data_IF_784743220719
#
_entry.id   IF_784743220719
#
_cell.length_a   1.000
_cell.length_b   1.000
_cell.length_c   1.000
_cell.angle_alpha   90.00
_cell.angle_beta   90.00
_cell.angle_gamma   90.00
#
_symmetry.space_group_name_H-M   'P 1'
#
loop_
_entity.id
_entity.type
_entity.pdbx_description
1 polymer ?
#
# COMPACT_ATOMS: atom_id res chain seq x y z
N UNK A 1 -31.54 -6.52 -13.06
CA UNK A 1 -30.55 -7.32 -11.94
C UNK A 1 -29.56 -5.78 -12.23
N UNK A 2 -29.64 -5.15 -10.60
CA UNK A 2 -28.59 -4.13 -10.45
C UNK A 2 -27.06 -4.15 -10.94
N UNK A 3 -26.71 -3.11 -11.62
CA UNK A 3 -25.31 -3.01 -12.39
C UNK A 3 -24.62 -3.05 -11.15
N UNK A 4 -23.65 -3.10 -10.59
CA UNK A 4 -22.53 -3.39 -9.64
C UNK A 4 -21.41 -2.71 -10.28
N UNK A 5 -21.59 -2.33 -11.59
CA UNK A 5 -20.36 -1.51 -12.72
C UNK A 5 -19.82 -0.20 -12.40
N UNK A 6 -18.20 0.16 -12.10
CA UNK A 6 -18.11 1.10 -11.94
C UNK A 6 -18.88 2.35 -12.69
N UNK A 7 -18.55 4.27 -12.37
CA UNK A 7 -18.27 4.94 -13.31
C UNK A 7 -17.91 4.62 -14.59
N UNK A 8 -18.86 5.24 -15.59
CA UNK A 8 -18.25 5.06 -17.07
C UNK A 8 -16.66 5.21 -17.63
N UNK A 9 -16.13 6.34 -16.39
CA UNK A 9 -14.53 6.44 -17.05
C UNK A 9 -13.97 5.26 -16.71
N UNK A 10 -14.31 4.67 -15.59
CA UNK A 10 -13.26 3.31 -15.38
C UNK A 10 -14.07 2.51 -16.29
N UNK A 11 -15.03 2.27 -16.59
CA UNK A 11 -15.44 1.54 -17.47
C UNK A 11 -14.25 1.53 -18.87
N UNK A 12 -14.61 2.90 -19.11
CA UNK A 12 -13.67 2.94 -20.21
C UNK A 12 -11.92 2.20 -20.16
N UNK A 13 -11.45 2.49 -18.78
CA UNK A 13 -9.87 2.39 -18.21
C UNK A 13 -9.81 0.65 -18.70
N UNK A 14 -10.85 0.25 -17.79
CA UNK A 14 -11.07 -1.06 -17.45
C UNK A 14 -11.15 -2.52 -18.59
N UNK A 15 -11.98 -1.98 -19.50
CA UNK A 15 -12.40 -2.11 -21.01
C UNK A 15 -10.90 -2.86 -21.26
N UNK A 16 -10.08 -1.45 -21.35
CA UNK A 16 -8.99 -1.90 -21.92
C UNK A 16 -7.83 -2.85 -21.44
N UNK A 17 -8.11 -3.45 -20.10
CA UNK A 17 -7.55 -4.06 -19.13
C UNK A 17 -7.84 -5.20 -19.60
N UNK A 18 -9.26 -5.45 -19.76
CA UNK A 18 -9.81 -6.85 -19.85
C UNK A 18 -9.87 -7.18 -21.51
N UNK A 19 -9.23 -6.43 -22.66
CA UNK A 19 -8.54 -7.04 -23.91
C UNK A 19 -7.58 -7.77 -23.13
N UNK A 20 -7.27 -8.83 -24.31
CA UNK A 20 -5.74 -9.61 -24.24
C UNK A 20 -4.92 -8.30 -23.78
N UNK A 21 -3.82 -8.10 -23.02
CA UNK A 21 -2.93 -7.06 -22.85
C UNK A 21 -2.36 -7.47 -23.92
N UNK A 22 -1.23 -6.24 -24.55
CA UNK A 22 -0.41 -6.84 -25.44
C UNK A 22 1.11 -7.05 -24.56
N UNK A 23 1.00 -6.44 -23.43
CA UNK A 23 2.29 -6.75 -22.35
C UNK A 23 2.88 -8.26 -21.95
N UNK A 24 1.03 -8.98 -22.26
CA UNK A 24 1.62 -10.21 -21.53
C UNK A 24 2.36 -11.14 -21.99
N UNK A 25 2.53 -11.37 -23.60
CA UNK A 25 3.05 -11.89 -24.26
C UNK A 25 4.84 -11.60 -24.49
N UNK A 26 5.11 -10.34 -23.87
CA UNK A 26 6.26 -9.76 -24.24
C UNK A 26 6.71 -9.69 -22.53
N UNK A 27 6.74 -8.23 -21.89
CA UNK A 27 7.21 -7.49 -20.78
C UNK A 27 7.02 -8.60 -19.37
N UNK A 28 5.47 -8.98 -19.59
CA UNK A 28 4.80 -9.68 -18.86
C UNK A 28 4.92 -11.23 -18.80
N UNK A 29 5.91 -11.72 -19.73
CA UNK A 29 5.55 -13.13 -20.26
C UNK A 29 6.39 -13.87 -19.03
N UNK A 30 5.84 -14.60 -18.33
CA UNK A 30 6.35 -15.75 -17.66
C UNK A 30 6.06 -15.23 -16.13
N UNK A 31 5.48 -13.99 -15.57
CA UNK A 31 5.46 -13.29 -14.60
C UNK A 31 4.03 -12.73 -14.55
N UNK A 32 3.09 -13.11 -15.27
CA UNK A 32 1.48 -12.54 -15.06
C UNK A 32 0.69 -13.78 -15.67
N UNK A 33 -0.34 -14.06 -15.47
CA UNK A 33 -1.29 -14.73 -16.40
C UNK A 33 -2.59 -14.46 -16.87
N UNK A 34 -2.73 -14.46 -17.92
CA UNK A 34 -4.13 -14.56 -18.87
C UNK A 34 -4.91 -15.49 -19.03
N UNK A 35 -5.86 -16.23 -18.15
CA UNK A 35 -6.59 -17.59 -18.83
C UNK A 35 -7.98 -17.42 -18.00
N UNK A 36 -8.95 -16.98 -19.25
CA UNK A 36 -9.84 -16.59 -18.40
C UNK A 36 -10.63 -18.06 -18.13
N UNK A 37 -10.78 -19.23 -18.66
CA UNK A 37 -11.63 -20.49 -18.28
C UNK A 37 -10.98 -20.79 -16.96
N UNK A 38 -10.30 -20.27 -16.47
CA UNK A 38 -9.61 -20.78 -15.34
C UNK A 38 -9.59 -19.12 -14.32
N UNK A 39 -10.25 -18.13 -14.43
CA UNK A 39 -10.35 -16.70 -13.58
C UNK A 39 -9.52 -16.31 -13.25
N UNK A 40 -8.47 -16.26 -14.63
CA UNK A 40 -7.29 -15.56 -15.19
C UNK A 40 -7.34 -14.46 -15.53
N UNK A 41 -8.00 -13.43 -15.47
CA UNK A 41 -8.35 -11.98 -15.96
C UNK A 41 -8.36 -10.82 -15.00
N UNK A 42 -8.04 -9.36 -15.26
CA UNK A 42 -8.26 -8.10 -14.30
C UNK A 42 -9.97 -8.42 -13.71
N UNK A 43 -9.18 -9.10 -12.26
CA UNK A 43 -10.48 -8.77 -11.23
C UNK A 43 -10.84 -8.31 -9.89
N UNK A 44 -9.55 -8.12 -9.54
CA UNK A 44 -8.81 -6.99 -8.11
C UNK A 44 -10.13 -5.63 -8.09
N UNK A 45 -11.31 -5.30 -8.42
CA UNK A 45 -11.51 -4.02 -8.50
C UNK A 45 -13.02 -4.03 -8.55
N UNK A 46 -13.70 -3.34 -7.57
CA UNK A 46 -15.24 -3.10 -7.35
C UNK A 46 -15.05 -1.25 -7.01
N UNK A 47 -16.25 -1.13 -6.74
CA UNK A 47 -16.73 0.25 -6.47
C UNK A 47 -16.60 1.46 -7.29
N UNK A 48 -16.60 2.54 -7.07
CA UNK A 48 -17.19 3.81 -7.55
C UNK A 48 -18.74 3.75 -8.45
N UNK A 49 -19.66 2.75 -8.03
CA UNK A 49 -20.93 2.46 -8.80
C UNK A 49 -21.78 4.05 -8.79
N UNK A 50 -21.60 4.91 -8.32
CA UNK A 50 -21.74 6.06 -8.60
C UNK A 50 -21.47 7.05 -9.70
N UNK A 51 -21.25 8.42 -9.49
CA UNK A 51 -20.83 9.49 -9.58
C UNK A 51 -19.36 9.43 -9.59
N UNK A 52 -18.48 9.76 -9.64
CA UNK A 52 -17.02 9.51 -10.07
C UNK A 52 -16.71 10.61 -8.70
N UNK A 53 -17.59 11.89 -8.85
CA UNK A 53 -16.80 12.71 -7.62
C UNK A 53 -17.91 12.39 -6.13
N UNK A 54 -18.75 11.00 -5.91
CA UNK A 54 -19.24 11.22 -4.89
C UNK A 54 -17.81 9.97 -4.33
N UNK A 55 -16.58 9.27 -4.84
CA UNK A 55 -15.57 8.60 -4.31
C UNK A 55 -14.50 9.66 -2.97
N UNK A 56 -14.62 8.64 -2.60
CA UNK A 56 -13.78 9.74 -1.43
C UNK A 56 -13.00 8.71 -0.79
N UNK A 57 -12.67 7.57 -0.91
CA UNK A 57 -11.58 6.68 -0.71
C UNK A 57 -11.08 5.71 -1.98
N UNK A 58 -9.70 5.53 -2.27
CA UNK A 58 -9.11 4.48 -3.08
C UNK A 58 -8.42 3.84 -2.26
N UNK A 59 -8.42 2.31 -2.57
CA UNK A 59 -8.21 1.00 -1.58
C UNK A 59 -7.02 0.29 -3.19
N UNK A 60 -5.86 0.76 -2.99
CA UNK A 60 -4.84 0.04 -3.89
C UNK A 60 -4.18 -1.35 -3.08
N UNK A 61 -4.62 -2.36 -3.61
CA UNK A 61 -3.83 -3.88 -3.09
C UNK A 61 -2.78 -4.25 -3.66
N UNK A 62 -2.25 -5.09 -3.86
CA UNK A 62 -0.83 -5.62 -4.25
C UNK A 62 -1.13 -6.25 -5.84
N UNK A 63 -1.53 -7.00 -5.97
CA UNK A 63 -1.82 -8.04 -6.92
C UNK A 63 -3.35 -9.11 -6.78
N UNK A 64 -3.92 -9.26 -7.53
CA UNK A 64 -5.57 -10.14 -7.29
C UNK A 64 -4.31 -11.60 -6.99
N UNK A 65 -4.73 -12.37 -6.20
CA UNK A 65 -4.47 -13.42 -5.39
C UNK A 65 -4.58 -14.86 -6.57
N UNK A 66 -4.69 -15.71 -5.68
CA UNK A 66 -5.50 -17.25 -6.81
C UNK A 66 -7.20 -16.79 -7.06
N UNK A 67 -7.68 -17.39 -8.67
CA UNK A 67 -9.34 -17.15 -8.63
C UNK A 67 -9.32 -17.99 -7.40
N UNK A 68 -11.01 -18.08 -7.25
CA UNK A 68 -11.43 -18.99 -6.45
C UNK A 68 -12.18 -20.13 -7.20
N UNK A 69 -12.23 -21.14 -6.59
CA UNK A 69 -12.76 -22.56 -7.61
C UNK A 69 -13.45 -22.72 -8.82
N UNK A 70 -14.98 -21.87 -7.73
CA UNK A 70 -15.94 -22.02 -9.23
C UNK A 70 -15.64 -20.68 -9.93
N UNK A 71 -14.86 -19.75 -9.77
CA UNK A 71 -14.05 -18.51 -10.23
C UNK A 71 -14.16 -18.45 -11.92
N UNK A 72 -14.80 -18.48 -13.16
CA UNK A 72 -14.28 -18.60 -14.56
C UNK A 72 -15.64 -17.63 -15.43
N UNK A 73 -14.08 -17.50 -16.79
CA UNK A 73 -15.19 -16.57 -17.56
C UNK A 73 -15.14 -16.95 -18.87
N UNK A 74 -16.25 -17.21 -19.68
CA UNK A 74 -16.45 -17.87 -21.29
C UNK A 74 -14.76 -17.20 -21.93
N UNK A 75 -14.35 -17.63 -22.69
CA UNK A 75 -12.73 -17.37 -23.32
C UNK A 75 -13.30 -16.39 -24.81
N UNK A 76 -14.55 -16.57 -25.09
CA UNK A 76 -15.56 -15.98 -25.73
C UNK A 76 -15.95 -14.59 -25.22
N UNK A 77 -15.86 -14.47 -23.84
CA UNK A 77 -16.23 -12.82 -23.90
C UNK A 77 -15.41 -11.43 -24.13
N UNK A 78 -16.35 -10.75 -24.64
CA UNK A 78 -16.01 -9.27 -24.89
C UNK A 78 -15.80 -8.46 -22.96
N UNK A 79 -14.72 -7.70 -23.47
CA UNK A 79 -14.24 -6.73 -22.30
C UNK A 79 -14.93 -6.15 -21.42
N UNK A 80 -16.65 -6.10 -22.07
CA UNK A 80 -17.80 -5.22 -21.14
C UNK A 80 -18.41 -6.52 -20.68
N UNK A 81 -18.41 -8.13 -21.24
CA UNK A 81 -18.94 -9.16 -20.70
C UNK A 81 -18.10 -9.51 -19.28
N UNK A 82 -16.82 -10.16 -19.43
CA UNK A 82 -15.95 -9.40 -18.54
C UNK A 82 -16.20 -8.96 -17.21
N UNK A 83 -16.20 -7.69 -17.57
CA UNK A 83 -16.47 -6.52 -16.94
C UNK A 83 -17.66 -6.73 -16.01
N UNK A 84 -19.10 -7.13 -16.19
CA UNK A 84 -20.32 -7.37 -15.82
C UNK A 84 -19.97 -8.71 -14.83
N UNK A 85 -19.25 -9.64 -15.43
CA UNK A 85 -18.88 -10.91 -14.98
C UNK A 85 -18.56 -10.91 -13.23
N UNK A 86 -17.10 -10.07 -13.84
CA UNK A 86 -16.08 -9.89 -12.47
C UNK A 86 -16.75 -9.20 -11.24
N UNK A 87 -17.56 -7.91 -12.10
CA UNK A 87 -17.94 -7.21 -10.95
C UNK A 87 -18.56 -7.74 -10.45
N UNK A 88 -19.82 -8.79 -10.75
CA UNK A 88 -20.94 -9.20 -10.18
C UNK A 88 -20.09 -10.14 -8.86
N UNK A 89 -19.26 -11.26 -9.26
CA UNK A 89 -18.95 -12.07 -8.10
C UNK A 89 -17.54 -11.29 -7.34
N UNK A 90 -16.93 -10.43 -7.52
CA UNK A 90 -16.35 -9.69 -6.72
C UNK A 90 -17.47 -8.52 -5.99
N UNK A 91 -18.35 -8.16 -6.06
CA UNK A 91 -19.48 -7.78 -5.14
C UNK A 91 -20.23 -9.01 -4.21
N UNK A 92 -20.20 -10.21 -4.76
CA UNK A 92 -20.82 -11.13 -4.27
C UNK A 92 -19.61 -11.27 -2.81
N UNK A 93 -18.40 -11.08 -3.21
CA UNK A 93 -17.08 -12.09 -2.15
C UNK A 93 -17.14 -10.80 -0.98
N UNK A 94 -17.51 -9.84 -1.25
CA UNK A 94 -17.27 -8.64 -0.23
C UNK A 94 -18.59 -8.68 0.02
N UNK A 95 -19.66 -8.77 -0.20
CA UNK A 95 -21.09 -8.89 0.58
C UNK A 95 -21.34 -9.82 1.51
N UNK A 96 -20.81 -10.66 0.99
CA UNK A 96 -20.71 -12.18 2.36
C UNK A 96 -19.31 -12.81 3.04
N UNK A 97 -18.18 -11.31 2.91
CA UNK A 97 -17.13 -12.04 3.66
C UNK A 97 -16.29 -13.02 3.37
N UNK A 98 -16.26 -13.32 1.89
CA UNK A 98 -15.84 -14.66 1.28
C UNK A 98 -15.16 -15.29 1.99
N UNK A 99 -14.01 -13.94 2.44
CA UNK A 99 -12.38 -14.96 3.28
C UNK A 99 -11.76 -13.65 4.23
N UNK A 100 -11.09 -13.67 4.75
CA UNK A 100 -10.42 -12.77 5.43
C UNK A 100 -10.14 -11.47 4.86
N UNK A 101 -9.86 -11.26 3.53
CA UNK A 101 -9.15 -10.16 2.61
C UNK A 101 -10.83 -9.16 2.48
N UNK A 102 -11.74 -10.22 2.39
CA UNK A 102 -12.97 -9.37 1.86
C UNK A 102 -13.58 -8.92 3.41
N UNK A 103 -13.36 -9.37 5.08
CA UNK A 103 -13.94 -9.20 5.95
C UNK A 103 -13.06 -7.86 6.71
N UNK A 104 -12.27 -7.76 6.17
CA UNK A 104 -10.94 -6.67 6.36
C UNK A 104 -11.51 -5.49 6.09
N UNK A 105 -11.75 -5.84 4.52
CA UNK A 105 -12.37 -4.55 3.61
C UNK A 105 -13.51 -3.93 4.28
N UNK A 106 -14.31 -4.84 3.97
CA UNK A 106 -15.79 -4.43 4.93
C UNK A 106 -15.55 -4.26 6.33
N UNK A 107 -14.93 -4.42 7.04
CA UNK A 107 -14.61 -3.74 8.37
C UNK A 107 -14.22 -2.41 8.19
N UNK A 108 -13.26 -2.11 7.36
CA UNK A 108 -12.81 -0.81 6.99
C UNK A 108 -13.58 0.12 6.67
N UNK A 109 -14.42 0.10 5.61
CA UNK A 109 -15.37 0.14 4.77
C UNK A 109 -16.56 0.96 5.95
N UNK A 110 -17.13 0.13 7.01
CA UNK A 110 -17.69 0.32 8.24
C UNK A 110 -17.07 1.26 8.56
N UNK A 111 -15.94 1.44 9.28
CA UNK A 111 -15.39 2.16 9.41
C UNK A 111 -15.41 3.69 9.30
N UNK A 112 -14.83 3.99 7.96
CA UNK A 112 -14.54 5.18 7.17
C UNK A 112 -16.22 5.52 6.92
N UNK A 113 -17.16 4.69 6.65
CA UNK A 113 -18.35 5.46 6.01
C UNK A 113 -19.16 4.55 7.11
N UNK A 114 -19.41 5.23 8.57
CA UNK A 114 -20.39 4.58 9.54
C UNK A 114 -22.04 5.02 9.01
N UNK A 115 -22.75 3.61 9.39
CA UNK A 115 -24.23 4.07 9.04
C UNK A 115 -24.94 3.93 7.45
N UNK A 116 -24.06 3.70 6.40
CA UNK A 116 -24.06 3.42 4.80
C UNK A 116 -24.34 1.96 4.97
N UNK A 117 -25.48 1.56 4.06
CA UNK A 117 -25.48 0.14 3.33
C UNK A 117 -24.06 -0.16 2.48
N UNK A 118 -23.56 -1.11 2.30
CA UNK A 118 -22.70 -1.60 1.13
C UNK A 118 -22.79 -0.95 -0.19
N UNK A 119 -23.97 -1.24 -0.52
CA UNK A 119 -24.10 -0.58 -2.01
C UNK A 119 -23.73 0.81 -2.02
N UNK A 120 -24.16 1.38 -0.95
CA UNK A 120 -24.37 2.63 -0.80
C UNK A 120 -22.62 3.84 -0.46
N UNK A 121 -21.91 2.57 0.24
CA UNK A 121 -20.57 2.17 0.72
C UNK A 121 -19.38 2.23 -0.79
N UNK A 122 -20.04 1.34 -1.59
CA UNK A 122 -19.28 0.95 -3.13
C UNK A 122 -19.44 2.44 -3.91
N UNK A 123 -20.55 3.10 -3.82
CA UNK A 123 -20.10 4.74 -4.71
C UNK A 123 -19.62 5.41 -4.34
N UNK A 124 -18.60 5.42 -2.94
CA UNK A 124 -18.04 6.43 -1.93
C UNK A 124 -16.28 5.38 -2.22
N UNK A 125 -16.46 4.30 -2.81
CA UNK A 125 -15.07 3.47 -2.68
C UNK A 125 -14.94 3.37 -3.73
N UNK A 126 -13.82 3.14 -4.15
CA UNK A 126 -12.67 2.53 -5.29
C UNK A 126 -11.96 1.17 -5.22
N UNK A 127 -12.03 0.01 -4.78
CA UNK A 127 -11.11 -0.54 -4.90
C UNK A 127 -10.51 -0.98 -6.04
N UNK A 128 -9.02 -1.32 -6.41
CA UNK A 128 -8.14 -1.65 -6.97
C UNK A 128 -6.74 -2.31 -6.84
N UNK A 129 -5.86 -2.42 -7.90
CA UNK A 129 -4.67 -3.22 -7.66
C UNK A 129 -3.04 -2.65 -8.38
N UNK A 130 -2.58 -2.67 -7.55
CA UNK A 130 -0.96 -1.79 -7.92
C UNK A 130 -0.63 -2.83 -9.78
N UNK A 131 -1.09 -3.86 -9.81
CA UNK A 131 -1.03 -4.14 -10.90
C UNK A 131 -2.17 -5.24 -11.28
N UNK A 132 -2.98 -5.39 -12.30
CA UNK A 132 -4.35 -6.36 -12.61
C UNK A 132 -4.43 -7.49 -13.11
N UNK A 133 -3.93 -8.43 -13.08
CA UNK A 133 -3.08 -9.41 -13.37
C UNK A 133 -2.79 -10.24 -12.27
N UNK A 134 -3.54 -11.77 -12.20
CA UNK A 134 -2.52 -12.64 -11.10
C UNK A 134 -1.13 -12.79 -11.44
N UNK A 135 -0.56 -12.68 -10.61
CA UNK A 135 1.16 -13.85 -10.70
C UNK A 135 1.21 -15.02 -10.95
N UNK A 136 1.91 -15.39 -11.99
CA UNK A 136 2.35 -16.55 -12.34
C UNK A 136 2.41 -17.53 -11.11
N UNK A 137 3.16 -17.12 -9.61
CA UNK A 137 2.96 -17.56 -8.09
C UNK A 137 2.17 -16.79 -7.34
N UNK A 138 1.07 -16.81 -6.73
CA UNK A 138 0.02 -16.48 -5.93
C UNK A 138 1.70 -15.69 -4.63
N UNK A 139 1.59 -14.44 -4.28
CA UNK A 139 2.13 -13.60 -3.41
C UNK A 139 3.70 -13.90 -4.04
N UNK A 140 4.09 -14.26 -5.28
CA UNK A 140 5.36 -14.10 -5.49
C UNK A 140 5.69 -12.74 -6.16
N UNK A 141 7.29 -12.35 -6.22
CA UNK A 141 7.62 -11.53 -6.57
C UNK A 141 7.31 -10.86 -8.48
N UNK A 142 6.64 -10.02 -8.56
CA UNK A 142 6.77 -10.08 -9.63
C UNK A 142 8.11 -8.56 -10.14
N UNK A 143 8.29 -8.78 -11.20
CA UNK A 143 9.42 -7.88 -11.91
C UNK A 143 9.58 -6.43 -11.91
N UNK A 144 9.84 -5.20 -11.35
CA UNK A 144 9.65 -3.91 -11.71
C UNK A 144 8.97 -3.45 -12.68
N UNK A 145 9.83 -4.24 -14.21
CA UNK A 145 9.03 -3.85 -15.03
C UNK A 145 8.15 -4.21 -15.50
N UNK A 146 7.60 -4.95 -14.67
CA UNK A 146 6.28 -5.46 -15.36
C UNK A 146 4.87 -4.71 -14.47
N UNK A 147 5.53 -4.55 -13.34
CA UNK A 147 4.23 -3.52 -12.51
C UNK A 147 4.70 -1.89 -12.91
N UNK A 148 5.39 -1.54 -12.85
CA UNK A 148 5.96 -0.55 -13.74
C UNK A 148 4.88 -0.06 -15.23
N UNK A 149 5.16 -1.05 -15.61
CA UNK A 149 4.32 -1.19 -17.61
C UNK A 149 2.64 -1.08 -17.12
N UNK A 150 2.01 -2.28 -15.82
CA UNK A 150 0.92 -2.18 -15.64
C UNK A 150 0.24 -0.75 -15.16
N UNK A 151 1.04 -0.37 -14.06
CA UNK A 151 0.80 0.94 -13.43
C UNK A 151 0.95 2.36 -14.59
N UNK A 152 1.47 2.26 -15.54
CA UNK A 152 1.86 3.85 -16.38
C UNK A 152 0.33 3.45 -16.87
N UNK A 153 0.33 2.23 -17.45
CA UNK A 153 -0.49 1.73 -18.47
C UNK A 153 -2.14 1.87 -17.58
N UNK A 154 -2.83 1.99 -16.42
CA UNK A 154 -3.92 1.58 -16.00
C UNK A 154 -4.00 2.43 -15.06
N UNK A 155 -3.09 1.79 -13.66
CA UNK A 155 -3.93 2.48 -12.34
C UNK A 155 -3.49 3.75 -12.40
N UNK A 156 -2.17 4.65 -13.12
CA UNK A 156 -2.41 5.88 -13.10
C UNK A 156 -3.68 6.45 -13.57
N UNK A 157 -4.22 6.44 -14.47
CA UNK A 157 -5.24 6.80 -15.56
C UNK A 157 -6.72 6.46 -14.14
N UNK A 158 -6.43 5.06 -13.31
CA UNK A 158 -7.82 5.27 -12.60
C UNK A 158 -7.33 6.10 -11.54
N UNK A 159 -6.13 6.20 -11.00
CA UNK A 159 -6.16 7.56 -9.68
C UNK A 159 -6.00 9.14 -9.84
N UNK A 160 -6.01 8.95 -11.73
CA UNK A 160 -6.49 10.30 -11.93
C UNK A 160 -7.87 10.85 -11.76
N UNK A 161 -8.35 9.77 -11.85
CA UNK A 161 -10.28 9.99 -11.69
C UNK A 161 -10.53 10.35 -10.16
N UNK A 162 -10.27 10.29 -9.61
CA UNK A 162 -10.25 10.69 -8.13
C UNK A 162 -9.36 11.78 -7.58
N UNK A 163 -9.10 13.14 -7.86
CA UNK A 163 -8.25 13.88 -7.29
C UNK A 163 -8.65 14.04 -5.84
N UNK A 164 -9.65 14.21 -5.48
CA UNK A 164 -10.15 14.50 -3.74
C UNK A 164 -10.57 13.44 -3.14
N UNK A 165 -10.06 12.40 -3.61
CA UNK A 165 -10.15 11.51 -2.67
C UNK A 165 -8.66 10.87 -1.80
N UNK A 166 -9.08 10.33 -0.73
CA UNK A 166 -7.90 9.55 0.36
C UNK A 166 -7.50 8.31 -0.75
N UNK A 167 -5.67 8.19 -1.18
CA UNK A 167 -5.59 7.69 -1.80
C UNK A 167 -4.71 6.57 -1.05
N UNK A 168 -4.99 5.23 -0.56
CA UNK A 168 -4.51 4.35 0.28
C UNK A 168 -4.01 2.88 -0.05
N UNK A 169 -2.98 2.57 -0.04
CA UNK A 169 -1.88 1.84 -0.56
C UNK A 169 -2.03 0.27 0.73
N UNK A 170 -2.34 -0.67 0.53
CA UNK A 170 -2.07 -1.94 1.45
C UNK A 170 -1.10 -3.20 1.48
N UNK A 171 -0.53 -3.08 2.02
CA UNK A 171 1.12 -3.86 1.90
C UNK A 171 2.13 -3.39 1.56
N UNK A 172 3.41 -4.18 1.98
CA UNK A 172 4.52 -3.02 1.14
C UNK A 172 4.64 -3.15 -0.69
N UNK A 173 3.93 -4.10 -0.70
CA UNK A 173 3.96 -3.87 -2.11
C UNK A 173 2.71 -2.92 -2.99
N UNK A 174 1.92 -3.14 -2.71
CA UNK A 174 1.46 -2.06 -2.60
C UNK A 174 1.93 -0.59 -2.94
N UNK A 175 2.14 -0.75 -1.38
CA UNK A 175 3.16 0.66 -1.06
C UNK A 175 4.52 1.21 -2.49
N UNK A 176 5.20 0.47 -2.54
CA UNK A 176 6.50 -0.13 -3.25
C UNK A 176 6.23 0.83 -4.24
N UNK A 177 5.19 -0.03 -4.95
CA UNK A 177 4.79 0.38 -6.51
C UNK A 177 3.87 1.63 -6.45
N UNK A 178 3.12 2.01 -5.40
CA UNK A 178 2.44 3.09 -5.48
C UNK A 178 3.11 3.69 -5.61
N UNK A 179 3.66 4.30 -4.84
CA UNK A 179 4.77 5.90 -4.48
C UNK A 179 5.96 6.20 -6.25
N UNK A 180 6.21 5.52 -6.66
CA UNK A 180 6.53 6.02 -7.65
C UNK A 180 5.39 6.81 -8.57
N UNK A 181 4.52 6.57 -8.53
CA UNK A 181 3.42 7.60 -9.56
C UNK A 181 3.04 8.64 -9.67
N UNK A 182 3.62 9.47 -8.63
CA UNK A 182 3.81 10.97 -8.10
C UNK A 182 2.02 11.08 -7.62
N UNK A 183 1.58 10.60 -6.98
CA UNK A 183 0.45 10.44 -6.25
C UNK A 183 0.79 10.50 -4.53
N UNK A 184 -0.11 10.91 -3.67
CA UNK A 184 -0.22 11.48 -2.13
C UNK A 184 -0.61 10.00 -1.89
N UNK A 185 -0.22 8.81 -1.67
CA UNK A 185 -0.20 7.86 -1.16
C UNK A 185 -0.08 7.46 0.43
N UNK A 186 -1.17 7.10 1.20
CA UNK A 186 -1.64 6.94 2.44
C UNK A 186 -0.67 5.18 2.84
N UNK A 187 0.45 4.88 3.35
CA UNK A 187 1.06 4.06 2.74
C UNK A 187 -0.15 2.60 4.32
N UNK A 188 -0.51 1.64 4.34
CA UNK A 188 -0.83 0.75 5.19
C UNK A 188 -0.44 -0.68 5.09
N UNK A 189 -0.80 -1.66 6.38
CA UNK A 189 -0.40 -2.73 6.62
C UNK A 189 -1.58 -3.37 5.36
N UNK A 190 -0.93 -4.48 5.14
CA UNK A 190 -2.05 -5.46 4.19
C UNK A 190 -3.41 -5.86 4.60
N UNK A 191 -3.92 -5.73 4.38
CA UNK A 191 -5.75 -6.49 4.39
C UNK A 191 -6.01 -7.41 4.38
N UNK A 192 -4.75 -8.99 3.26
CA UNK A 192 -4.88 -9.94 3.44
C UNK A 192 -3.52 -10.58 4.42
N UNK A 193 -3.90 -11.68 4.83
CA UNK A 193 -2.99 -12.59 5.77
C UNK A 193 -1.83 -12.79 4.31
N UNK A 194 -0.66 -12.96 5.40
CA UNK A 194 -0.52 -13.15 7.09
C UNK A 194 0.15 -11.66 7.51
N UNK A 195 -0.26 -10.15 6.73
CA UNK A 195 -0.02 -9.08 6.99
C UNK A 195 -0.88 -9.00 7.47
N UNK A 196 -2.30 -9.00 7.49
CA UNK A 196 -3.12 -7.81 8.18
C UNK A 196 -3.17 -8.32 9.91
N UNK A 197 -2.70 -9.63 10.24
CA UNK A 197 -2.29 -10.03 11.61
C UNK A 197 -1.38 -9.49 12.25
N UNK A 198 -0.62 -8.33 11.77
CA UNK A 198 0.31 -7.57 12.46
C UNK A 198 -0.71 -6.01 13.35
N UNK A 199 -0.56 -6.19 14.03
CA UNK A 199 -0.88 -4.45 15.19
C UNK A 199 -1.09 -3.03 14.45
N UNK A 200 0.54 -3.09 13.95
CA UNK A 200 0.54 -2.05 12.95
C UNK A 200 -0.05 -2.09 11.49
N UNK A 201 -0.31 -2.95 11.45
CA UNK A 201 -1.59 -2.92 10.36
C UNK A 201 -2.32 -2.23 10.92
N UNK A 202 -3.52 -2.11 11.93
CA UNK A 202 -4.68 -2.43 12.41
C UNK A 202 -4.67 -0.44 12.14
N UNK A 203 -3.67 -0.03 13.03
CA UNK A 203 -3.28 1.16 13.56
C UNK A 203 -3.01 2.26 11.86
N UNK A 204 -2.50 1.89 11.10
CA UNK A 204 -2.57 2.11 9.62
C UNK A 204 -4.19 2.34 9.02
N UNK A 205 -4.73 1.35 9.71
CA UNK A 205 -6.03 1.41 8.82
C UNK A 205 -7.44 2.24 10.00
N UNK A 206 -6.74 2.88 10.70
CA UNK A 206 -7.58 3.93 11.55
C UNK A 206 -7.10 5.26 11.12
N UNK A 207 -5.53 5.71 10.26
CA UNK A 207 -5.06 6.39 9.99
C UNK A 207 -6.01 6.97 8.42
N UNK A 208 -6.23 5.35 7.88
CA UNK A 208 -7.41 5.81 6.65
C UNK A 208 -8.61 6.35 7.04
N UNK A 209 -9.32 5.87 8.19
CA UNK A 209 -10.56 6.27 8.44
C UNK A 209 -10.56 7.59 9.19
N UNK A 210 -9.14 7.92 9.67
CA UNK A 210 -9.39 9.34 10.27
C UNK A 210 -9.38 10.07 8.66
N UNK A 211 -8.37 10.08 7.81
CA UNK A 211 -8.30 11.01 6.69
C UNK A 211 -9.45 10.62 5.69
N UNK A 212 -10.15 9.93 6.00
CA UNK A 212 -11.46 9.91 5.05
C UNK A 212 -12.82 10.77 6.08
N UNK A 213 -12.78 10.70 7.35
CA UNK A 213 -13.49 11.37 8.10
C UNK A 213 -13.44 13.17 8.12
N UNK A 214 -12.01 13.31 7.92
CA UNK A 214 -11.66 15.07 7.90
C UNK A 214 -11.76 15.07 6.24
N UNK A 215 -11.72 14.57 5.56
CA UNK A 215 -12.39 14.69 3.76
C UNK A 215 -13.96 14.97 3.87
N UNK A 216 -14.63 14.12 4.48
CA UNK A 216 -16.23 14.46 4.51
C UNK A 216 -16.58 15.42 5.50
N UNK A 217 -16.02 15.70 6.76
CA UNK A 217 -16.15 17.08 7.29
C UNK A 217 -15.91 18.51 6.53
N UNK A 218 -14.85 18.72 6.29
CA UNK A 218 -13.79 19.70 5.64
C UNK A 218 -14.82 20.24 4.35
N UNK A 219 -16.11 18.90 3.69
CA UNK A 219 -16.18 19.16 2.65
C UNK A 219 -17.73 20.53 3.09
N UNK A 220 -17.87 20.57 4.23
CA UNK A 220 -19.34 21.13 4.23
C UNK A 220 -19.59 22.69 4.39
N UNK A 221 -18.61 23.35 3.51
CA UNK A 221 -18.70 24.73 3.98
C UNK A 221 -17.92 25.72 2.68
N UNK A 222 -17.78 25.26 1.58
CA UNK A 222 -17.21 25.67 0.25
C UNK A 222 -18.60 26.26 -1.04
N UNK A 223 -19.74 25.64 -0.64
CA UNK A 223 -20.28 25.84 -1.96
C UNK A 223 -22.06 26.80 -2.11
N UNK A 224 -22.17 27.17 -0.39
CA UNK A 224 -23.72 27.92 -0.49
C UNK A 224 -23.09 29.09 0.64
N UNK A 225 -23.04 30.01 -0.11
CA UNK A 225 -23.03 31.45 0.06
C UNK A 225 -23.53 32.45 -1.19
N UNK A 226 -24.42 31.62 -1.65
CA UNK A 226 -25.66 32.54 -3.14
C UNK A 226 -27.04 32.25 -2.92
N UNK A 227 -27.78 33.08 -2.07
CA UNK A 227 -29.24 33.64 -1.57
C UNK A 227 -30.15 32.53 -2.53
N UNK A 228 -31.03 32.17 -2.29
CA UNK A 228 -32.28 33.16 -2.12
C UNK A 228 -33.50 32.56 -1.02
N UNK A 229 -34.32 33.47 -0.88
CA UNK A 229 -35.17 32.91 0.26
C UNK A 229 -36.67 32.65 -0.30
N UNK A 230 -37.18 31.87 0.52
CA UNK A 230 -38.69 31.76 -0.14
C UNK A 230 -39.78 30.69 0.86
N UNK A 231 -39.90 31.18 1.64
CA UNK A 231 -41.08 30.70 2.59
C UNK A 231 -41.70 29.37 2.89
N UNK A 232 -41.66 29.39 4.27
CA UNK A 232 -43.31 28.82 5.02
C UNK A 232 -43.28 27.64 5.17
N UNK A 233 -43.49 26.99 6.57
CA UNK A 233 -44.43 26.57 7.46
C UNK A 233 -44.91 24.99 6.69
N UNK A 234 -45.16 23.95 8.23
CA UNK A 234 -45.87 22.98 7.58
C UNK A 234 -45.22 21.58 9.01
N UNK A 235 -46.08 21.41 10.00
CA UNK A 235 -45.78 21.11 11.37
C UNK A 235 -46.04 19.72 11.09
N UNK A 236 -45.71 19.10 12.83
CA UNK A 236 -45.94 17.91 13.48
C UNK A 236 -45.30 16.35 12.77
N UNK A 237 -44.48 15.93 13.81
CA UNK A 237 -45.01 14.92 14.27
C UNK A 237 -44.89 13.09 14.06
N UNK A 238 -43.88 12.87 15.24
CA UNK A 238 -43.96 11.59 15.70
C UNK A 238 -42.64 10.21 15.08
N UNK A 239 -42.30 9.31 16.12
CA UNK A 239 -42.24 8.03 15.78
C UNK A 239 -41.14 7.46 15.58
N UNK A 240 -39.73 7.12 17.09
CA UNK A 240 -38.94 5.45 16.34
C UNK A 240 -37.93 5.67 17.24
N UNK A 241 -37.91 5.23 18.27
CA UNK A 241 -36.48 4.37 18.70
C UNK A 241 -36.54 3.25 18.25
N UNK A 242 -35.25 2.98 17.69
CA UNK A 242 -34.68 1.70 17.34
C UNK A 242 -33.50 1.89 17.47
N UNK A 243 -33.08 1.39 18.34
CA UNK A 243 -31.98 -0.03 18.72
C UNK A 243 -31.31 -0.39 17.99
N UNK A 244 -30.04 0.23 17.00
CA UNK A 244 -29.26 -0.45 16.15
C UNK A 244 -28.39 -1.41 17.00
N UNK A 245 -28.61 -2.87 16.94
CA UNK A 245 -27.46 -3.52 17.09
C UNK A 245 -26.44 -3.57 16.74
N UNK A 246 -25.18 -2.80 17.19
CA UNK A 246 -23.82 -3.07 16.64
C UNK A 246 -23.57 -4.51 15.76
N UNK A 247 -23.29 -4.82 15.10
CA UNK A 247 -22.64 -5.82 14.64
C UNK A 247 -20.80 -6.11 15.10
N UNK A 248 -20.43 -6.56 16.38
CA UNK A 248 -19.37 -6.18 16.93
C UNK A 248 -18.15 -7.67 15.13
N UNK A 249 -17.38 -6.93 15.69
CA UNK A 249 -16.29 -7.41 14.86
C UNK A 249 -15.53 -8.79 15.81
N UNK A 250 -16.06 -9.70 14.95
CA UNK A 250 -15.66 -10.73 16.18
C UNK A 250 -14.01 -11.52 16.25
N UNK A 251 -13.55 -10.87 17.40
CA UNK A 251 -11.89 -10.97 17.84
C UNK A 251 -12.36 -12.45 18.36
N UNK A 252 -11.50 -13.42 17.45
CA UNK A 252 -10.93 -14.35 17.54
C UNK A 252 -9.83 -14.61 18.82
N UNK A 253 -9.30 -15.61 19.18
CA UNK A 253 -8.71 -14.94 21.00
C UNK A 253 -7.16 -15.46 20.01
N UNK A 254 -6.16 -14.33 20.34
CA UNK A 254 -4.76 -14.69 19.71
C UNK A 254 -4.03 -15.33 20.98
N UNK A 255 -3.74 -17.07 20.48
CA UNK A 255 -2.83 -17.10 21.81
C UNK A 255 -1.66 -16.41 22.18
N UNK A 256 -1.65 -16.18 23.44
CA UNK A 256 -0.55 -15.49 24.00
C UNK A 256 0.71 -16.14 23.70
N UNK A 257 1.30 -15.61 22.93
CA UNK A 257 3.21 -15.71 23.39
C UNK A 257 4.06 -14.09 23.23
N UNK A 258 4.55 -14.32 24.71
CA UNK A 258 5.86 -13.28 25.44
C UNK A 258 6.01 -12.33 24.24
N UNK A 259 6.03 -10.75 24.94
CA UNK A 259 7.03 -10.14 25.01
C UNK A 259 8.01 -9.75 23.85
N UNK A 260 7.76 -8.90 23.41
CA UNK A 260 8.96 -8.30 22.30
C UNK A 260 8.30 -6.45 22.06
N UNK A 261 9.39 -5.81 23.03
CA UNK A 261 9.18 -4.12 22.90
C UNK A 261 8.99 -3.83 21.46
N UNK A 262 8.48 -2.73 21.21
CA UNK A 262 8.02 -2.38 20.13
C UNK A 262 9.51 -1.37 19.32
N UNK A 263 9.54 -1.85 18.25
CA UNK A 263 10.92 -0.78 17.27
C UNK A 263 9.72 0.06 16.82
N UNK A 264 9.69 1.08 16.91
CA UNK A 264 8.88 2.18 16.56
C UNK A 264 9.32 2.54 14.97
N UNK A 265 8.42 2.60 14.19
CA UNK A 265 8.77 2.82 12.49
C UNK A 265 9.63 3.62 12.40
N UNK A 266 10.80 3.20 11.29
CA UNK A 266 11.44 3.97 11.12
C UNK A 266 11.57 4.75 9.67
N UNK A 267 11.60 5.87 9.37
CA UNK A 267 11.85 6.76 8.64
C UNK A 267 12.91 6.62 7.55
N UNK A 268 12.93 6.02 6.30
CA UNK A 268 13.53 4.83 5.20
C UNK A 268 13.40 5.79 4.35
N UNK A 269 14.98 6.99 3.92
CA UNK A 269 15.83 6.60 2.95
C UNK A 269 15.84 5.34 2.05
N UNK A 270 15.48 5.51 0.99
CA UNK A 270 15.24 4.11 0.05
C UNK A 270 17.15 4.64 -0.48
N UNK A 271 17.52 3.00 -1.13
CA UNK A 271 18.81 3.30 -1.44
C UNK A 271 19.59 3.83 -1.94
N UNK A 272 18.71 4.19 -3.28
CA UNK A 272 18.99 5.64 -4.36
C UNK A 272 19.63 7.09 -3.26
N UNK A 273 18.87 7.27 -2.37
CA UNK A 273 18.48 8.57 -1.50
C UNK A 273 19.83 8.16 -0.74
N UNK A 274 20.01 6.85 -0.25
CA UNK A 274 21.49 6.47 0.59
C UNK A 274 22.56 6.81 -0.63
N UNK A 275 22.54 6.23 -1.57
CA UNK A 275 23.78 6.51 -2.93
C UNK A 275 24.14 7.73 -3.33
N UNK A 276 23.23 8.40 -3.24
CA UNK A 276 23.31 10.09 -3.37
C UNK A 276 23.77 10.62 -2.10
N UNK A 277 23.03 10.46 -1.32
CA UNK A 277 24.03 11.27 0.30
C UNK A 277 25.66 10.45 0.47
N UNK A 278 26.13 9.29 0.68
CA UNK A 278 27.21 8.72 0.07
C UNK A 278 28.32 9.37 -0.83
N UNK A 279 27.25 9.55 -2.26
CA UNK A 279 28.58 10.23 -3.32
C UNK A 279 28.87 11.82 -2.38
N UNK A 280 27.62 12.88 -1.91
CA UNK A 280 27.61 14.07 -1.61
C UNK A 280 29.04 14.10 -0.26
N UNK A 281 28.74 12.71 0.52
CA UNK A 281 30.20 12.48 1.85
C UNK A 281 31.34 12.27 1.41
N UNK A 282 31.76 11.99 0.31
CA UNK A 282 33.24 11.40 -0.19
C UNK A 282 33.53 9.73 -0.08
N UNK A 283 32.36 9.39 -0.03
CA UNK A 283 32.40 7.51 -0.15
C UNK A 283 32.51 7.56 -1.71
N UNK A 284 33.00 6.33 -1.90
CA UNK A 284 34.20 5.61 -3.30
C UNK A 284 33.16 4.22 -3.75
N UNK A 285 32.82 3.67 -4.89
CA UNK A 285 32.29 2.86 -5.00
C UNK A 285 31.20 1.91 -4.01
N UNK A 286 30.50 2.91 -4.20
CA UNK A 286 29.22 2.82 -3.61
C UNK A 286 27.95 1.19 -4.22
N UNK A 287 27.98 0.42 -3.55
CA UNK A 287 27.20 -0.65 -4.38
C UNK A 287 26.67 -1.36 -3.33
N UNK A 288 25.34 -1.69 -3.28
CA UNK A 288 24.74 -3.11 -2.43
C UNK A 288 25.28 -4.23 -2.21
N UNK A 289 25.28 -4.32 -1.35
CA UNK A 289 26.05 -5.50 -0.91
C UNK A 289 27.46 -5.94 -1.43
N UNK A 290 28.16 -4.65 -0.82
CA UNK A 290 29.40 -4.38 -0.49
C UNK A 290 29.53 -3.55 0.88
N UNK A 291 31.01 -3.81 0.97
CA UNK A 291 31.77 -2.87 2.36
C UNK A 291 31.58 -1.49 1.55
N UNK A 292 31.10 -0.66 2.60
CA UNK A 292 30.99 0.99 1.92
C UNK A 292 33.10 1.45 1.55
N UNK A 293 33.33 2.03 0.93
CA UNK A 293 34.83 2.50 0.69
C UNK A 293 34.90 4.09 1.03
N UNK A 294 35.27 4.87 1.67
CA UNK A 294 35.51 6.72 1.63
C UNK A 294 36.97 6.73 1.23
N UNK A 295 37.20 8.19 0.48
CA UNK A 295 38.79 8.47 -0.07
C UNK A 295 39.73 8.25 1.31
N UNK A 296 39.52 8.47 2.77
CA UNK A 296 39.75 7.94 3.99
C UNK A 296 39.78 6.82 4.55
N UNK A 297 40.18 6.40 5.25
CA UNK A 297 40.13 4.96 6.01
C UNK A 297 38.79 5.08 6.83
N UNK A 298 37.78 4.05 6.46
CA UNK A 298 36.94 4.27 8.15
C UNK A 298 36.62 3.13 7.87
N UNK A 299 35.84 3.07 9.70
CA UNK A 299 35.48 1.72 9.86
C UNK A 299 34.50 0.77 8.97
N UNK A 300 34.70 -0.35 8.82
CA UNK A 300 34.02 -1.46 7.54
C UNK A 300 32.38 -1.49 7.85
N UNK A 301 31.86 -1.16 7.10
CA UNK A 301 30.56 -0.76 7.12
C UNK A 301 29.93 -1.64 5.68
N UNK A 302 29.22 -2.68 6.08
CA UNK A 302 28.52 -3.32 4.67
C UNK A 302 27.25 -2.47 4.51
N UNK A 303 27.08 -2.51 3.09
CA UNK A 303 25.75 -1.69 2.80
C UNK A 303 24.77 -2.91 1.76
N UNK A 304 23.88 -3.04 3.10
CA UNK A 304 23.08 -3.91 2.88
C UNK A 304 21.71 -3.55 2.33
N UNK A 305 20.72 -4.38 1.77
CA UNK A 305 19.28 -4.52 1.33
C UNK A 305 18.61 -5.11 1.55
N UNK A 306 17.52 -5.61 2.04
CA UNK A 306 16.42 -6.44 2.22
C UNK A 306 15.64 -6.15 1.12
N UNK A 307 15.11 -7.59 0.72
CA UNK A 307 13.70 -7.97 -0.24
C UNK A 307 12.43 -6.99 -0.21
N UNK A 308 12.48 -6.56 1.03
CA UNK A 308 11.31 -5.00 1.42
C UNK A 308 11.75 -3.60 1.10
N UNK A 309 12.96 -3.78 0.79
CA UNK A 309 13.76 -2.47 0.41
C UNK A 309 14.16 -2.20 1.71
N UNK A 310 14.47 -2.10 2.51
CA UNK A 310 14.49 -1.88 4.38
C UNK A 310 16.46 -1.88 3.94
N UNK A 311 17.15 -0.51 4.11
CA UNK A 311 18.65 -0.61 3.75
C UNK A 311 18.93 -0.86 5.82
N UNK A 312 19.92 -1.59 5.50
CA UNK A 312 20.59 -1.68 7.06
C UNK A 312 22.39 -1.83 6.36
N UNK A 313 22.94 -1.77 7.62
CA UNK A 313 24.42 -1.67 7.64
C UNK A 313 24.85 -3.07 8.48
N UNK A 314 25.81 -3.43 8.30
CA UNK A 314 26.84 -4.68 8.79
C UNK A 314 28.12 -3.78 9.30
N UNK A 315 27.98 -3.99 10.48
CA UNK A 315 29.80 -3.00 11.20
C UNK A 315 30.07 -4.59 12.12
N UNK A 316 31.39 -4.26 12.61
CA UNK A 316 32.27 -4.93 13.43
C UNK A 316 31.70 -4.32 14.46
N UNK A 317 31.78 -5.18 16.28
CA UNK A 317 31.63 -4.87 17.40
C UNK A 317 32.80 -4.00 17.81
N UNK A 318 34.07 -4.55 17.48
CA UNK A 318 34.76 -3.59 17.55
C UNK A 318 34.95 -2.10 17.44
N UNK A 319 34.34 -1.56 16.00
CA UNK A 319 34.28 -0.63 16.18
C UNK A 319 32.80 0.17 16.53
N UNK A 320 32.01 -0.78 17.51
CA UNK A 320 30.93 -0.19 18.18
C UNK A 320 31.07 1.14 18.42
N UNK A 321 31.90 2.21 19.28
CA UNK A 321 32.33 3.32 19.67
C UNK A 321 31.70 4.21 18.26
N UNK A 322 31.84 4.14 17.37
CA UNK A 322 32.08 4.98 15.43
C UNK A 322 30.39 4.60 15.08
N UNK A 323 29.38 4.24 16.35
CA UNK A 323 28.03 4.43 16.26
C UNK A 323 27.18 5.12 17.18
N UNK A 324 27.71 6.12 17.54
CA UNK A 324 26.25 6.75 18.58
C UNK A 324 24.94 6.34 18.73
N UNK A 325 24.43 6.09 20.04
CA UNK A 325 23.12 5.25 20.54
C UNK A 325 21.82 6.22 20.23
N UNK A 326 22.17 7.44 19.96
CA UNK A 326 21.58 8.64 19.47
C UNK A 326 20.79 9.10 17.91
N UNK A 327 21.98 8.30 17.34
CA UNK A 327 22.20 8.86 15.88
C UNK A 327 21.82 7.46 15.21
N UNK A 328 22.07 6.29 15.92
CA UNK A 328 21.99 4.66 15.24
C UNK A 328 21.34 3.52 16.08
N UNK A 329 20.50 2.63 15.31
CA UNK A 329 19.84 1.85 16.21
C UNK A 329 20.40 0.40 15.85
N UNK A 330 20.54 -0.24 16.54
CA UNK A 330 21.14 -2.22 16.76
C UNK A 330 20.11 -2.81 16.63
N UNK A 331 19.46 -3.10 15.49
CA UNK A 331 18.42 -3.96 15.18
C UNK A 331 19.20 -5.89 15.20
N UNK A 332 18.23 -6.78 15.54
CA UNK A 332 18.48 -8.67 15.20
C UNK A 332 19.13 -8.43 13.87
N UNK A 333 19.99 -9.46 13.25
CA UNK A 333 20.47 -9.90 12.31
C UNK A 333 19.52 -9.94 11.45
N UNK A 334 19.68 -9.42 10.00
CA UNK A 334 18.60 -9.75 9.15
C UNK A 334 18.74 -10.85 8.15
N UNK A 335 19.74 -11.61 8.15
CA UNK A 335 20.49 -12.64 7.23
C UNK A 335 21.28 -13.58 8.44
N UNK A 336 21.54 -14.94 8.01
CA UNK A 336 21.80 -16.02 8.74
C UNK A 336 23.49 -15.59 8.69
N UNK A 337 24.12 -14.80 7.59
CA UNK A 337 25.55 -14.76 7.58
C UNK A 337 26.16 -13.41 8.35
N UNK A 338 24.86 -12.81 8.98
CA UNK A 338 25.35 -11.71 9.74
C UNK A 338 25.04 -11.96 11.15
N UNK A 339 24.78 -13.20 11.61
CA UNK A 339 24.37 -13.73 13.22
C UNK A 339 25.58 -14.71 13.24
N UNK A 340 26.81 -13.46 13.76
CA UNK A 340 27.85 -13.77 14.37
C UNK A 340 28.47 -12.74 15.34
N UNK A 341 28.99 -13.30 16.44
CA UNK A 341 29.68 -12.76 17.50
C UNK A 341 30.33 -11.33 17.30
N UNK A 342 31.10 -11.17 16.37
CA UNK A 342 31.93 -9.95 15.68
C UNK A 342 31.33 -9.05 15.12
N UNK A 343 29.84 -9.30 14.76
CA UNK A 343 29.52 -8.57 14.03
C UNK A 343 28.14 -8.07 14.36
N UNK A 344 27.66 -6.67 14.22
CA UNK A 344 26.46 -5.76 14.34
C UNK A 344 25.69 -5.63 12.92
N UNK A 345 23.95 -5.60 13.29
CA UNK A 345 23.12 -5.09 12.32
C UNK A 345 22.62 -3.64 13.23
N UNK A 346 23.08 -2.83 12.07
CA UNK A 346 22.37 -1.00 12.42
C UNK A 346 21.55 -0.16 11.25
N UNK A 347 20.90 0.65 11.70
CA UNK A 347 20.70 1.37 10.96
C UNK A 347 20.69 2.45 11.92
N UNK A 348 20.62 3.77 10.72
CA UNK A 348 20.32 5.22 11.48
C UNK A 348 19.22 5.68 11.65
N UNK A 349 19.03 6.07 13.03
CA UNK A 349 17.63 6.43 13.27
C UNK A 349 17.04 7.29 12.31
N UNK A 350 15.52 7.41 12.17
CA UNK A 350 14.85 8.12 11.08
C UNK A 350 15.29 9.97 11.52
N UNK A 351 15.50 10.39 10.32
CA UNK A 351 16.13 12.03 10.11
C UNK A 351 17.53 11.85 10.84
N UNK A 352 18.03 11.32 11.12
CA UNK A 352 19.63 10.87 11.25
C UNK A 352 20.56 10.78 10.36
N UNK A 353 19.91 10.03 9.32
CA UNK A 353 20.59 9.18 8.32
C UNK A 353 21.87 9.78 8.28
N UNK A 354 21.99 11.33 7.52
CA UNK A 354 23.10 12.18 7.60
C UNK A 354 23.97 12.33 8.73
N UNK A 355 23.66 12.57 9.63
CA UNK A 355 24.56 12.70 11.16
C UNK A 355 25.12 11.52 11.21
N UNK A 356 24.80 10.65 11.53
CA UNK A 356 24.89 9.38 11.97
C UNK A 356 26.45 8.99 10.62
N UNK A 357 26.45 9.17 9.80
CA UNK A 357 27.45 8.84 8.95
C UNK A 357 28.91 10.18 9.11
N UNK A 358 28.24 11.29 9.26
CA UNK A 358 28.50 12.22 9.35
C UNK A 358 29.55 12.04 11.06
N UNK A 359 29.30 11.31 11.78
CA UNK A 359 29.86 10.67 13.24
C UNK A 359 30.98 9.54 12.89
N UNK A 360 30.70 8.76 11.88
CA UNK A 360 31.03 7.96 11.54
C UNK A 360 32.48 8.40 10.82
N UNK A 361 32.84 10.03 9.73
CA UNK A 361 33.74 9.58 9.72
C UNK A 361 34.81 11.05 10.40
N UNK A 362 33.93 11.70 11.56
CA UNK A 362 34.16 12.01 12.62
C UNK A 362 35.35 10.86 13.56
N UNK A 363 35.27 10.02 13.80
CA UNK A 363 35.69 8.70 14.28
C UNK A 363 37.00 8.44 13.72
N UNK A 364 36.71 8.63 12.37
CA UNK A 364 37.96 7.99 11.54
C UNK A 364 39.05 9.55 11.41
N UNK A 365 38.24 10.98 12.09
CA UNK A 365 39.85 11.78 12.56
C UNK A 365 39.39 12.52 11.24
N UNK A 366 38.24 12.73 10.97
CA UNK A 366 37.69 13.42 9.48
C UNK A 366 37.34 14.58 9.96
N UNK A 367 37.74 15.83 9.73
CA UNK A 367 37.37 16.93 10.04
C UNK A 367 36.06 17.24 9.63
N UNK A 368 34.85 17.35 9.22
CA UNK A 368 33.53 17.39 8.46
C UNK A 368 33.22 18.96 8.12
N UNK A 369 34.41 19.70 8.62
CA UNK A 369 33.83 20.77 8.57
C UNK A 369 34.25 21.56 7.17
N UNK A 370 35.10 20.77 6.31
CA UNK A 370 35.01 21.30 4.57
C UNK A 370 33.87 21.44 3.52
N UNK A 371 33.04 20.91 3.92
CA UNK A 371 32.00 21.21 2.84
C UNK A 371 30.46 21.84 3.18
N UNK A 372 30.53 22.97 4.24
CA UNK A 372 29.62 23.80 3.56
C UNK A 372 29.30 24.64 2.86
#
# INVERSE_FOLDING_TARGET
>A
METHLPCPELQGILREALAPCPEITDKCRGYMRWDPEHGHIPRGCLGATGHRDEVRLVIIAAEPGDPHAEEKYPATATPGEYLQLFTAHAYNCFAHSRDRYHANVRCLLSACFPGLTFDEQLRRVWITESCLCSAEKEGGSIPVKVTRCCADRYLKKQLALFPDAVLAAFSTKAVRRSSQLGFRVLACGALAPPGCNRKEGRESWEMVERAVKQLLDGGGDARSDVSDAGGRAGASADGGVGEGRREGCVSVPAGSNRDDEPHGGAGNMNSDAYVEMFRKMGFTDIQLRKTLKHVKPIPSLYFNRDGDAFVSFVGYVKDKASFPVNLWERIPPRKKKDDRPDVMTVVPKPGCERAAFEALLVYAGLNTEASR
#
